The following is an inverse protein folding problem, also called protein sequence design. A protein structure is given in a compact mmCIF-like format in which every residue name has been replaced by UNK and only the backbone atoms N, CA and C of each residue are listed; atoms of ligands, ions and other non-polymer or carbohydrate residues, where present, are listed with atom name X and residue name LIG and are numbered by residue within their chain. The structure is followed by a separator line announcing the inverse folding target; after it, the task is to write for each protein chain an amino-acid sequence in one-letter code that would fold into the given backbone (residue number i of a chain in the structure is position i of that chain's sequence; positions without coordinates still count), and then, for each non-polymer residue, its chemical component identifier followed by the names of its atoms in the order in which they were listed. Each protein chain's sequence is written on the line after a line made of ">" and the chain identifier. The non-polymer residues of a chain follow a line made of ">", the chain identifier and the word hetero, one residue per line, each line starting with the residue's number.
data_IF_185214972890
#
_entry.id   IF_185214972890
#
_cell.length_a   1.000
_cell.length_b   1.000
_cell.length_c   1.000
_cell.angle_alpha   90.00
_cell.angle_beta   90.00
_cell.angle_gamma   90.00
#
_symmetry.space_group_name_H-M   'P 1'
#
loop_
_entity.id
_entity.type
_entity.pdbx_description
1 polymer ?
#
# COMPACT_ATOMS: atom_id res chain seq x y z
N UNK A 1 11.42 -3.38 2.38
CA UNK A 1 11.19 -4.75 2.53
C UNK A 1 12.28 -5.76 2.58
N UNK A 2 13.05 -5.86 1.79
CA UNK A 2 14.39 -6.99 1.42
C UNK A 2 15.09 -6.49 2.13
N UNK A 3 15.69 -5.10 2.32
CA UNK A 3 16.49 -4.99 3.12
C UNK A 3 16.84 -5.21 4.74
N UNK A 4 15.17 -4.77 5.40
CA UNK A 4 14.74 -5.36 6.42
C UNK A 4 15.07 -6.39 6.81
N UNK A 5 14.38 -7.60 5.43
CA UNK A 5 14.58 -9.17 5.95
C UNK A 5 16.08 -9.38 6.52
N UNK A 6 17.14 -8.55 5.16
CA UNK A 6 18.17 -9.08 5.63
C UNK A 6 19.38 -8.56 6.57
N UNK A 7 19.05 -7.26 6.81
CA UNK A 7 19.37 -6.45 8.16
C UNK A 7 18.95 -6.78 9.41
N UNK A 8 17.35 -6.89 9.86
CA UNK A 8 16.92 -7.41 11.12
C UNK A 8 17.58 -8.32 11.50
N UNK A 9 18.03 -8.44 12.57
CA UNK A 9 18.77 -9.55 13.30
C UNK A 9 17.33 -10.88 14.02
N UNK A 10 16.76 -10.93 13.31
CA UNK A 10 15.78 -11.65 13.35
C UNK A 10 15.24 -12.81 11.96
N UNK A 11 15.66 -13.46 12.41
CA UNK A 11 15.49 -15.36 11.17
C UNK A 11 14.31 -15.70 11.08
N UNK A 12 13.39 -14.92 10.57
CA UNK A 12 11.89 -15.64 10.60
C UNK A 12 11.65 -15.86 8.97
N UNK A 13 11.09 -16.52 8.32
CA UNK A 13 10.95 -16.91 6.87
C UNK A 13 9.75 -15.41 6.54
N UNK A 14 10.02 -15.19 5.27
CA UNK A 14 9.11 -13.74 4.99
C UNK A 14 8.54 -14.53 3.87
N UNK A 15 6.99 -14.70 3.36
CA UNK A 15 6.23 -14.90 2.51
C UNK A 15 5.91 -13.67 2.03
N UNK A 16 5.98 -13.75 0.54
CA UNK A 16 5.84 -12.92 -0.22
C UNK A 16 4.94 -12.75 -1.06
N UNK A 17 3.98 -12.03 -1.69
CA UNK A 17 3.32 -12.16 -3.00
C UNK A 17 3.40 -11.09 -4.05
N UNK A 18 4.99 -11.48 -4.35
CA UNK A 18 5.27 -11.32 -5.19
C UNK A 18 4.30 -10.48 -6.78
N UNK A 19 3.92 -9.61 -7.33
CA UNK A 19 3.18 -8.92 -8.07
C UNK A 19 3.21 -9.36 -9.58
N UNK A 20 2.68 -9.51 -10.41
CA UNK A 20 2.76 -9.93 -11.71
C UNK A 20 2.15 -8.96 -12.72
N UNK A 21 1.05 -7.86 -12.48
CA UNK A 21 0.77 -6.68 -13.17
C UNK A 21 1.57 -5.56 -12.91
N UNK A 22 1.60 -5.71 -11.43
CA UNK A 22 2.43 -4.34 -10.67
C UNK A 22 3.87 -4.21 -11.59
N UNK A 23 4.60 -4.60 -12.38
CA UNK A 23 5.79 -4.75 -13.33
C UNK A 23 6.33 -3.59 -13.81
N UNK A 24 5.13 -3.75 -14.78
CA UNK A 24 4.53 -2.26 -15.86
C UNK A 24 3.56 -1.67 -15.08
N UNK A 25 3.02 -1.47 -13.95
CA UNK A 25 2.10 -0.16 -13.91
C UNK A 25 2.62 0.88 -13.67
N UNK A 26 1.90 1.92 -14.49
CA UNK A 26 2.39 3.68 -14.57
C UNK A 26 1.91 3.91 -13.22
N UNK A 27 1.08 3.57 -12.46
CA UNK A 27 0.92 3.76 -10.90
C UNK A 27 1.66 3.44 -9.86
N UNK A 28 2.44 2.38 -10.31
CA UNK A 28 2.74 1.48 -9.57
C UNK A 28 4.59 1.76 -9.36
N UNK A 29 5.04 3.28 -9.50
CA UNK A 29 6.44 3.65 -9.35
C UNK A 29 6.91 4.31 -7.98
N UNK A 30 8.01 4.19 -8.07
CA UNK A 30 8.67 4.94 -6.45
C UNK A 30 10.08 5.50 -6.66
N UNK A 31 9.78 6.73 -6.24
CA UNK A 31 10.79 7.40 -6.56
C UNK A 31 12.45 7.11 -6.03
N UNK A 32 13.84 8.05 -5.68
CA UNK A 32 14.76 7.58 -5.10
C UNK A 32 14.73 8.21 -3.69
N UNK A 33 14.05 9.08 -3.65
CA UNK A 33 13.69 9.19 -2.28
C UNK A 33 12.89 8.73 -1.30
N UNK A 34 11.98 8.16 -1.53
CA UNK A 34 11.23 7.02 -0.98
C UNK A 34 11.97 5.62 -1.04
N UNK A 35 13.31 5.74 -1.55
CA UNK A 35 14.22 4.60 -1.22
C UNK A 35 15.61 4.73 -0.43
N UNK A 36 15.87 6.03 -0.25
CA UNK A 36 16.57 6.75 0.59
C UNK A 36 16.47 7.06 1.65
N UNK A 37 15.21 7.53 1.82
CA UNK A 37 14.53 7.76 3.14
C UNK A 37 13.87 7.25 3.66
N UNK A 38 13.05 6.84 3.15
CA UNK A 38 11.89 5.68 3.32
C UNK A 38 11.95 4.52 4.08
N UNK A 39 10.83 4.33 4.37
CA UNK A 39 11.13 2.72 5.23
C UNK A 39 10.03 1.70 4.66
N UNK A 40 9.86 0.19 5.39
CA UNK A 40 8.98 -0.78 4.87
C UNK A 40 7.82 -0.05 5.55
N UNK A 41 6.63 0.23 5.39
CA UNK A 41 5.31 0.76 5.69
C UNK A 41 4.22 -0.37 6.12
N UNK A 42 4.14 -1.16 7.26
CA UNK A 42 2.93 -2.07 7.57
C UNK A 42 1.83 -1.59 7.06
N UNK A 43 1.37 -0.87 6.82
CA UNK A 43 0.15 -0.43 6.92
C UNK A 43 0.31 1.21 5.73
N UNK A 44 -0.17 1.43 4.78
CA UNK A 44 -0.15 2.88 3.67
C UNK A 44 -1.51 3.12 3.81
N UNK A 45 -1.88 4.21 4.64
CA UNK A 45 -3.25 4.81 4.30
C UNK A 45 -3.44 5.69 2.85
N UNK A 46 -4.60 6.63 3.27
CA UNK A 46 -5.18 6.93 1.62
C UNK A 46 -4.05 7.98 1.66
N UNK A 47 -3.80 8.12 -0.24
CA UNK A 47 -2.56 9.30 -0.11
C UNK A 47 -3.42 10.19 -1.61
N UNK A 48 -4.84 10.28 -1.63
CA UNK A 48 -5.19 11.17 -2.20
C UNK A 48 -5.60 12.27 -1.13
N UNK A 49 -6.33 13.18 -1.59
CA UNK A 49 -6.58 14.36 -0.21
C UNK A 49 -8.27 14.07 -0.31
N UNK A 50 -8.07 13.24 0.48
CA UNK A 50 -10.01 13.51 1.19
C UNK A 50 -9.65 13.98 2.53
N UNK A 51 -11.06 15.07 2.91
CA UNK A 51 -11.38 15.49 3.91
C UNK A 51 -11.76 14.23 4.59
N UNK A 52 -11.05 13.91 6.23
CA UNK A 52 -11.74 13.05 6.95
C UNK A 52 -13.28 12.94 7.39
N UNK A 53 -13.82 14.08 7.51
CA UNK A 53 -15.26 14.18 8.00
C UNK A 53 -15.83 13.90 7.10
N UNK A 54 -16.09 14.08 5.50
CA UNK A 54 -16.99 13.31 4.16
C UNK A 54 -16.19 11.59 4.02
N UNK A 55 -15.26 11.57 4.77
CA UNK A 55 -15.41 9.58 4.28
C UNK A 55 -16.70 8.93 5.44
N UNK A 56 -17.52 8.05 4.61
CA UNK A 56 -18.09 6.89 5.44
C UNK A 56 -18.08 5.52 4.52
N UNK A 57 -16.64 5.58 4.80
CA UNK A 57 -16.71 3.91 4.22
C UNK A 57 -14.62 3.87 3.80
N UNK A 58 -14.35 3.40 4.80
CA UNK A 58 -13.24 2.49 4.97
C UNK A 58 -13.14 1.11 4.19
N UNK A 59 -12.07 1.58 2.71
CA UNK A 59 -11.88 0.17 2.25
C UNK A 59 -10.58 -0.41 2.65
N UNK A 60 -10.38 -1.69 3.02
CA UNK A 60 -8.99 -2.31 3.58
C UNK A 60 -8.82 -3.02 2.77
N UNK A 61 -7.32 -3.14 1.76
CA UNK A 61 -7.34 -4.47 0.85
C UNK A 61 -5.72 -4.45 0.53
N UNK A 62 -5.59 -5.49 -0.34
CA UNK A 62 -4.01 -5.65 -0.21
C UNK A 62 -3.75 -6.08 -1.17
N UNK A 63 -2.37 -5.60 -2.03
CA UNK A 63 -1.41 -6.16 -3.15
C UNK A 63 -2.00 -5.15 -4.66
N UNK A 64 -2.45 -5.76 -5.67
CA UNK A 64 -2.53 -5.43 -6.76
C UNK A 64 -4.19 -4.53 -6.68
N UNK A 65 -5.08 -5.13 -6.05
CA UNK A 65 -6.57 -4.78 -6.21
C UNK A 65 -6.81 -2.79 -5.60
N UNK A 66 -5.80 -2.95 -4.80
CA UNK A 66 -5.55 -1.20 -4.54
C UNK A 66 -5.88 -0.08 -5.85
N UNK A 67 -4.94 -0.79 -7.04
CA UNK A 67 -5.02 0.07 -7.83
C UNK A 67 -6.51 0.17 -8.95
N UNK A 68 -7.14 -0.99 -8.95
CA UNK A 68 -7.96 -1.41 -9.18
C UNK A 68 -9.09 -0.39 -9.12
N UNK A 69 -8.96 -0.81 -7.32
CA UNK A 69 -9.70 0.30 -6.65
C UNK A 69 -9.47 1.92 -6.41
N UNK A 70 -8.80 2.36 -6.80
CA UNK A 70 -8.26 3.57 -6.72
C UNK A 70 -8.69 4.23 -8.45
N UNK A 71 -8.74 3.54 -9.22
CA UNK A 71 -8.69 4.09 -10.63
C UNK A 71 -10.54 3.95 -11.00
N UNK A 72 -11.23 2.95 -10.21
CA UNK A 72 -12.59 3.60 -10.46
C UNK A 72 -13.10 4.59 -9.62
N UNK A 73 -12.47 4.56 -8.26
CA UNK A 73 -12.62 5.85 -6.86
C UNK A 73 -12.72 6.72 -7.96
N UNK A 74 -10.98 7.23 -8.23
CA UNK A 74 -11.12 8.45 -9.40
C UNK A 74 -11.77 8.83 -10.55
N UNK A 75 -12.31 7.53 -11.15
CA UNK A 75 -13.08 7.65 -12.83
C UNK A 75 -14.52 8.36 -12.22
N UNK A 76 -14.88 7.85 -10.72
CA UNK A 76 -16.33 8.06 -10.28
C UNK A 76 -16.37 9.45 -9.40
N UNK A 77 -15.28 9.99 -9.55
CA UNK A 77 -15.23 11.19 -8.69
C UNK A 77 -15.58 10.95 -7.21
N UNK A 78 -15.23 10.02 -6.35
CA UNK A 78 -15.97 9.44 -5.04
C UNK A 78 -14.90 10.07 -4.01
N UNK A 79 -15.27 10.33 -3.06
CA UNK A 79 -14.82 11.65 -2.36
C UNK A 79 -14.66 10.94 -0.95
N UNK A 80 -16.08 10.18 -0.70
CA UNK A 80 -16.53 9.75 0.31
C UNK A 80 -15.63 7.97 1.09
N UNK A 81 -14.92 7.36 0.44
CA UNK A 81 -14.43 6.55 0.57
C UNK A 81 -13.17 6.75 0.50
N UNK A 82 -12.13 5.84 1.18
CA UNK A 82 -10.84 6.08 1.91
C UNK A 82 -10.66 4.54 1.66
N UNK A 83 -9.45 4.77 1.11
CA UNK A 83 -8.73 2.90 0.82
C UNK A 83 -7.07 2.90 1.68
N UNK A 84 -7.37 2.13 2.06
CA UNK A 84 -6.06 1.42 2.88
C UNK A 84 -5.72 0.29 2.64
N UNK A 85 -3.66 0.53 2.28
CA UNK A 85 -2.79 -0.68 2.04
C UNK A 85 -2.71 -1.50 3.50
N UNK A 86 -2.88 -2.72 3.32
CA UNK A 86 -2.03 -3.56 3.99
C UNK A 86 -1.15 -4.31 3.66
N UNK A 87 0.21 -3.98 3.99
CA UNK A 87 1.21 -4.13 3.33
C UNK A 87 1.95 -5.57 3.88
N UNK A 88 1.67 -5.72 4.96
CA UNK A 88 2.01 -6.85 6.10
C UNK A 88 0.63 -7.44 6.61
N UNK A 89 -0.15 -8.69 6.48
CA UNK A 89 -0.35 -9.21 6.98
C UNK A 89 -0.43 -10.19 8.17
N UNK A 90 1.04 -10.36 8.21
CA UNK A 90 1.37 -11.22 9.57
C UNK A 90 3.07 -10.68 9.80
N UNK A 91 3.52 -10.23 11.25
CA UNK A 91 2.59 -10.26 12.00
C UNK A 91 1.62 -9.11 11.89
N UNK A 92 0.20 -9.06 12.31
CA UNK A 92 -1.00 -8.37 12.02
C UNK A 92 -0.42 -6.66 13.06
N UNK A 93 -0.67 -5.61 12.07
CA UNK A 93 0.34 -4.39 12.50
C UNK A 93 -1.28 -3.79 13.22
N UNK A 94 -0.94 -4.16 14.24
CA UNK A 94 -2.04 -3.12 15.63
C UNK A 94 -1.16 -2.22 15.89
#
# INVERSE_FOLDING_TARGET
>A
MLRRQALRGMRRPLIVMSPKSLLRHPLAVSSLDELADGKFLPVIGELDELNPADVKRVVMCSGKVYYDLLEQRRANGQTDVAIIRIEQLYPFPS
#
